data_IF_869366324603
#
_entry.id   IF_869366324603
#
_cell.length_a   1.000
_cell.length_b   1.000
_cell.length_c   1.000
_cell.angle_alpha   90.00
_cell.angle_beta   90.00
_cell.angle_gamma   90.00
#
_symmetry.space_group_name_H-M   'P 1'
#
loop_
_entity.id
_entity.type
_entity.pdbx_description
1 polymer ?
#
# COMPACT_ATOMS: atom_id res chain seq x y z
N UNK A 1 13.57 10.91 -10.96
CA UNK A 1 13.03 9.59 -10.62
C UNK A 1 12.09 9.25 -10.39
N UNK A 2 11.35 7.58 -10.66
CA UNK A 2 9.87 7.50 -10.32
C UNK A 2 9.37 6.94 -9.07
N UNK A 3 8.74 7.34 -8.75
CA UNK A 3 7.91 7.36 -7.59
C UNK A 3 7.33 6.35 -7.92
N UNK A 4 7.62 4.91 -6.93
CA UNK A 4 6.86 3.41 -6.74
C UNK A 4 6.72 3.13 -5.62
N UNK A 5 6.63 4.25 -3.96
CA UNK A 5 6.50 3.64 -3.62
C UNK A 5 4.92 4.36 -3.05
N UNK A 6 3.63 3.65 -2.81
CA UNK A 6 2.85 3.72 -2.59
C UNK A 6 2.29 4.09 -0.75
N UNK A 7 1.93 4.93 -0.34
CA UNK A 7 1.14 5.36 0.97
C UNK A 7 -0.45 4.41 0.78
N UNK A 8 -1.22 3.29 1.18
CA UNK A 8 -2.47 2.73 1.11
C UNK A 8 -3.25 3.22 2.75
N UNK A 9 -4.04 3.93 2.88
CA UNK A 9 -4.88 4.22 3.95
C UNK A 9 -5.62 3.36 3.94
N UNK A 10 -6.91 3.60 5.36
CA UNK A 10 -8.30 3.05 4.87
C UNK A 10 -8.34 1.70 4.80
N UNK A 11 -7.08 1.09 5.56
CA UNK A 11 -6.85 -0.32 5.85
C UNK A 11 -7.77 -1.03 6.91
N UNK A 12 -8.18 -2.08 7.02
CA UNK A 12 -9.49 -2.64 8.08
C UNK A 12 -8.21 -3.37 9.29
N UNK A 13 -8.68 -3.59 10.48
CA UNK A 13 -7.47 -4.34 11.28
C UNK A 13 -6.99 -5.97 11.04
N UNK A 14 -8.25 -6.44 10.02
CA UNK A 14 -7.56 -7.59 9.73
C UNK A 14 -6.56 -8.00 8.53
N UNK A 15 -6.33 -6.57 7.78
CA UNK A 15 -5.34 -6.87 6.96
C UNK A 15 -4.59 -7.24 6.79
N UNK A 16 -3.60 -8.15 6.34
CA UNK A 16 -2.48 -8.57 6.29
C UNK A 16 -1.64 -7.45 5.30
N UNK A 17 -0.24 -8.19 5.60
CA UNK A 17 1.06 -7.84 4.77
C UNK A 17 0.72 -8.39 3.46
N UNK A 18 0.48 -9.95 3.50
CA UNK A 18 0.42 -10.89 2.23
C UNK A 18 -1.21 -9.98 1.57
N UNK A 19 -2.02 -9.89 2.21
CA UNK A 19 -3.47 -9.86 1.56
C UNK A 19 -2.91 -8.18 0.47
N UNK A 20 -2.58 -7.33 1.39
CA UNK A 20 -1.69 -6.41 0.67
C UNK A 20 -1.07 -6.49 -0.42
N UNK A 21 0.03 -7.44 -0.36
CA UNK A 21 0.75 -8.12 -1.41
C UNK A 21 -0.19 -8.33 -2.52
N UNK A 22 -1.16 -8.71 -2.39
CA UNK A 22 -1.96 -9.60 -3.27
C UNK A 22 -2.71 -8.54 -4.45
N UNK A 23 -2.99 -8.06 -3.11
CA UNK A 23 -3.99 -6.83 -3.74
C UNK A 23 -3.33 -6.00 -5.30
N UNK A 24 -2.00 -5.86 -4.54
CA UNK A 24 -1.49 -4.52 -5.51
C UNK A 24 -0.58 -5.13 -6.88
N UNK A 25 -0.75 -6.95 -6.45
CA UNK A 25 0.39 -7.47 -7.20
C UNK A 25 -0.70 -8.04 -8.67
N UNK A 26 -1.94 -7.70 -8.99
CA UNK A 26 -2.86 -7.43 -10.01
C UNK A 26 -2.25 -6.50 -10.90
N UNK A 27 -1.72 -5.34 -10.52
CA UNK A 27 -1.22 -3.87 -11.28
C UNK A 27 0.15 -3.92 -11.55
N UNK A 28 0.96 -5.10 -10.85
CA UNK A 28 2.36 -5.12 -11.50
C UNK A 28 3.08 -6.03 -10.25
N UNK A 29 4.31 -5.92 -10.25
CA UNK A 29 5.57 -6.34 -9.45
C UNK A 29 5.09 -5.78 -8.02
N UNK A 30 5.14 -6.07 -7.34
CA UNK A 30 5.13 -5.80 -5.72
C UNK A 30 6.79 -6.13 -4.83
N UNK A 31 7.37 -5.38 -5.10
CA UNK A 31 8.69 -5.19 -4.31
C UNK A 31 8.69 -5.61 -2.81
N UNK A 32 8.14 -4.88 -2.72
CA UNK A 32 7.45 -4.77 -0.71
C UNK A 32 6.29 -4.76 -0.23
N UNK A 33 5.60 -5.17 -0.20
CA UNK A 33 4.60 -4.51 0.98
C UNK A 33 4.59 -5.09 2.60
N UNK A 34 3.49 -3.90 3.32
CA UNK A 34 3.77 -4.26 4.54
C UNK A 34 2.34 -3.50 5.35
N UNK A 35 1.81 -3.66 6.40
CA UNK A 35 0.83 -3.03 7.20
C UNK A 35 1.86 -2.53 8.50
N UNK A 36 1.64 -1.08 8.71
CA UNK A 36 2.27 -0.39 9.89
C UNK A 36 1.50 -1.23 10.81
N UNK A 37 2.05 -1.50 12.06
CA UNK A 37 1.60 -2.16 13.47
C UNK A 37 2.44 -1.10 14.61
N UNK A 38 1.53 -1.07 15.21
CA UNK A 38 1.64 0.25 16.31
C UNK A 38 2.84 -1.24 17.79
N UNK A 39 3.96 -0.83 18.04
CA UNK A 39 5.05 -1.52 18.42
C UNK A 39 4.72 -2.07 19.53
N UNK A 40 3.58 -1.67 19.99
CA UNK A 40 3.76 -2.47 21.53
C UNK A 40 2.48 -3.45 21.70
N UNK A 41 1.71 -3.32 20.72
CA UNK A 41 0.15 -3.99 20.60
C UNK A 41 0.29 -4.52 19.40
N UNK A 42 1.21 -4.43 18.64
CA UNK A 42 0.88 -5.19 17.59
C UNK A 42 -0.39 -5.41 16.21
N UNK A 43 -1.37 -4.13 16.89
CA UNK A 43 -2.57 -3.90 15.67
C UNK A 43 -2.01 -2.97 14.95
N UNK A 44 -2.78 -3.17 13.98
CA UNK A 44 -2.67 -2.33 12.64
C UNK A 44 -2.95 -0.84 12.82
N UNK A 45 -2.30 0.00 12.21
CA UNK A 45 -2.29 1.64 12.51
C UNK A 45 -3.67 2.02 11.30
N UNK A 46 -3.90 1.01 10.73
CA UNK A 46 -4.81 1.08 9.40
C UNK A 46 -4.14 1.92 8.09
N UNK A 47 -3.03 1.81 8.15
CA UNK A 47 -2.25 1.62 6.81
C UNK A 47 -1.25 1.26 6.74
N UNK A 48 -0.52 1.25 5.06
CA UNK A 48 0.82 0.71 4.79
C UNK A 48 1.47 1.40 3.91
N UNK A 49 2.35 0.52 3.43
CA UNK A 49 3.00 0.71 1.77
C UNK A 49 3.68 -0.41 0.94
N UNK A 50 3.25 0.28 -0.33
CA UNK A 50 3.85 -0.96 -1.00
C UNK A 50 4.72 0.06 -2.04
N UNK A 51 5.66 -1.10 -2.08
CA UNK A 51 6.84 -0.44 -3.16
C UNK A 51 6.63 -1.88 -4.37
N UNK A 52 6.11 -0.80 -5.81
CA UNK A 52 5.72 -1.36 -6.75
C UNK A 52 7.27 -1.60 -7.65
N UNK A 53 7.60 -2.39 -9.16
CA UNK A 53 8.35 -2.56 -9.54
C UNK A 53 8.87 -0.98 -10.26
N UNK A 54 8.05 -0.34 -10.38
CA UNK A 54 8.32 1.01 -11.47
C UNK A 54 7.30 2.08 -10.99
N UNK A 55 7.66 3.35 -11.39
CA UNK A 55 6.68 4.53 -11.63
C UNK A 55 5.06 4.25 -12.30
N UNK A 56 5.42 3.59 -13.32
CA UNK A 56 4.24 3.41 -13.84
C UNK A 56 3.18 2.06 -13.47
N UNK A 57 3.56 1.17 -12.61
CA UNK A 57 2.55 0.78 -12.17
C UNK A 57 2.39 0.86 -10.87
N UNK A 58 3.11 1.97 -10.04
CA UNK A 58 2.53 2.45 -8.95
C UNK A 58 1.06 3.57 -9.51
N UNK A 59 1.27 3.70 -10.36
CA UNK A 59 0.56 4.94 -10.85
C UNK A 59 -0.59 4.57 -11.63
N UNK A 60 -0.35 3.61 -11.89
CA UNK A 60 -1.25 2.18 -12.15
C UNK A 60 -2.56 1.35 -11.48
N UNK A 61 -2.00 1.02 -10.11
CA UNK A 61 -2.46 0.74 -9.35
C UNK A 61 -2.86 2.54 -8.30
N UNK A 62 -2.52 3.31 -8.45
CA UNK A 62 -3.71 4.22 -8.36
C UNK A 62 -4.89 4.79 -8.84
N UNK A 63 -4.42 4.84 -10.09
CA UNK A 63 -5.64 4.99 -10.70
C UNK A 63 -6.95 4.00 -10.61
N UNK A 64 -6.31 2.67 -10.28
CA UNK A 64 -7.12 1.49 -9.98
C UNK A 64 -8.04 1.17 -8.97
N UNK A 65 -7.16 1.72 -8.14
CA UNK A 65 -7.50 1.73 -6.01
C UNK A 65 -7.98 2.56 -5.59
N UNK A 66 -8.32 3.83 -5.84
CA UNK A 66 -7.82 4.83 -5.25
C UNK A 66 -9.32 5.04 -5.12
N UNK A 67 -9.96 5.35 -3.31
CA UNK A 67 -11.39 5.05 -3.52
C UNK A 67 -12.25 3.54 -3.82
N UNK A 68 -11.52 2.55 -3.82
CA UNK A 68 -11.75 1.46 -4.02
C UNK A 68 -11.96 0.52 -2.64
N UNK A 69 -13.60 -0.10 -2.41
CA UNK A 69 -13.63 -0.56 -1.60
C UNK A 69 -13.46 -2.22 -0.59
N UNK A 70 -12.59 -1.90 0.04
CA UNK A 70 -11.88 -3.09 0.06
C UNK A 70 -12.01 -3.91 1.48
N UNK A 71 -12.51 -4.60 2.12
CA UNK A 71 -12.79 -5.05 3.30
C UNK A 71 -13.55 -4.23 4.30
N UNK A 72 -14.35 -3.27 3.61
CA UNK A 72 -15.48 -2.68 4.12
C UNK A 72 -15.06 -1.24 4.45
N UNK A 73 -13.46 -1.06 3.47
CA UNK A 73 -13.37 0.40 4.22
C UNK A 73 -12.57 1.02 2.92
N UNK A 74 -12.67 2.19 2.04
CA UNK A 74 -12.40 2.74 1.04
C UNK A 74 -11.10 2.89 1.23
N UNK A 75 -10.06 2.63 0.43
CA UNK A 75 -8.84 2.94 -0.05
C UNK A 75 -8.38 4.33 -0.22
N UNK A 76 -7.15 4.46 0.49
CA UNK A 76 -7.08 5.77 0.30
C UNK A 76 -5.45 5.74 -0.41
N UNK A 77 -4.82 6.32 -1.46
CA UNK A 77 -3.44 6.40 -2.09
C UNK A 77 -3.23 6.97 -2.50
N UNK A 78 -1.51 7.02 -1.97
CA UNK A 78 -0.93 8.69 -2.61
C UNK A 78 0.84 8.13 -2.89
N UNK A 79 1.11 8.91 -3.91
CA UNK A 79 2.37 8.56 -4.37
C UNK A 79 3.25 9.36 -3.54
N UNK A 80 4.09 8.67 -2.68
CA UNK A 80 5.17 9.37 -1.71
C UNK A 80 6.48 9.87 -2.79
N UNK A 81 6.96 10.88 -2.05
CA UNK A 81 8.04 11.93 -3.18
C UNK A 81 9.11 10.99 -3.04
N UNK A 82 9.20 10.48 -2.55
CA UNK A 82 10.54 9.22 -3.00
C UNK A 82 10.50 8.10 -2.09
N UNK A 83 11.24 6.96 -2.34
CA UNK A 83 10.97 5.45 -1.62
C UNK A 83 12.06 5.91 -0.14
N UNK A 84 11.50 6.32 0.66
CA UNK A 84 12.14 6.67 1.75
C UNK A 84 11.24 5.74 3.16
N UNK A 85 10.72 4.62 3.04
CA UNK A 85 9.81 3.75 3.83
C UNK A 85 10.60 3.01 4.83
N UNK A 86 12.00 3.35 4.63
CA UNK A 86 13.03 2.51 5.64
C UNK A 86 13.43 3.94 6.72
N UNK A 87 13.15 4.81 6.56
CA UNK A 87 13.93 5.95 7.42
C UNK A 87 13.12 5.92 8.80
#
# INVERSE_FOLDING_TARGET
MSKRVLYVGGLSDATSDHQLRDLFGVYGTVARAYVVRHKRSGKSAGYGFVEMGSGEQALSAVVALEGALFEGNCLRLYLTPHASIHS
#
